data_IF_958862166613
#
_entry.id   IF_958862166613
#
_cell.length_a   1.000
_cell.length_b   1.000
_cell.length_c   1.000
_cell.angle_alpha   90.00
_cell.angle_beta   90.00
_cell.angle_gamma   90.00
#
_symmetry.space_group_name_H-M   'P 1'
#
loop_
_entity.id
_entity.type
_entity.pdbx_description
1 polymer ?
#
# COMPACT_ATOMS: atom_id res chain seq x y z
N UNK A 1 1.65 30.03 -74.89
CA UNK A 1 2.59 29.28 -73.87
C UNK A 1 1.74 28.32 -72.97
N UNK A 2 1.50 27.18 -72.86
CA UNK A 2 1.08 26.41 -72.19
C UNK A 2 1.61 26.21 -70.56
N UNK A 3 1.16 26.74 -69.67
CA UNK A 3 1.53 26.22 -68.25
C UNK A 3 0.85 25.01 -67.82
N UNK A 4 1.74 23.79 -67.55
CA UNK A 4 1.13 22.84 -67.05
C UNK A 4 1.59 23.10 -65.55
N UNK A 5 0.50 22.59 -64.80
CA UNK A 5 0.29 22.63 -63.37
C UNK A 5 1.03 21.30 -62.71
N UNK A 6 2.00 21.38 -62.02
CA UNK A 6 2.59 20.21 -60.87
C UNK A 6 1.79 20.81 -59.90
N UNK A 7 0.85 19.65 -59.54
CA UNK A 7 0.47 19.16 -58.31
C UNK A 7 1.47 18.43 -57.23
N UNK A 8 2.34 19.39 -56.04
CA UNK A 8 3.18 18.14 -55.73
C UNK A 8 2.53 18.01 -54.24
N UNK A 9 1.73 16.14 -54.47
CA UNK A 9 1.39 16.09 -53.45
C UNK A 9 2.31 15.23 -52.30
N UNK A 10 2.32 16.16 -51.49
CA UNK A 10 2.53 15.80 -50.11
C UNK A 10 1.91 14.97 -49.40
N UNK A 11 2.39 13.58 -49.83
CA UNK A 11 2.16 12.39 -49.19
C UNK A 11 2.97 12.42 -47.53
N UNK A 12 2.31 12.57 -46.77
CA UNK A 12 1.94 12.79 -45.42
C UNK A 12 2.10 11.12 -45.09
N UNK A 13 3.34 10.25 -45.10
CA UNK A 13 3.22 9.15 -44.55
C UNK A 13 3.58 9.04 -43.13
N UNK A 14 2.05 8.73 -42.62
CA UNK A 14 1.66 8.82 -40.75
C UNK A 14 2.43 7.32 -40.97
N UNK A 15 3.85 7.14 -40.50
CA UNK A 15 3.71 6.01 -39.49
C UNK A 15 3.12 5.95 -38.41
N UNK A 16 1.98 5.18 -38.47
CA UNK A 16 0.95 5.01 -37.42
C UNK A 16 1.76 4.16 -36.57
N UNK A 17 2.44 3.88 -35.86
CA UNK A 17 2.90 3.25 -34.58
C UNK A 17 1.72 2.39 -34.17
N UNK A 18 1.47 1.03 -34.41
CA UNK A 18 0.34 0.18 -33.63
C UNK A 18 0.79 0.16 -32.22
N UNK A 19 0.38 0.96 -30.75
CA UNK A 19 1.76 1.16 -29.70
C UNK A 19 -0.03 0.18 -29.55
N UNK A 20 -0.19 -1.38 -29.06
CA UNK A 20 -1.17 -2.23 -28.83
C UNK A 20 -2.00 -1.13 -27.32
N UNK A 21 -3.04 -1.01 -26.91
CA UNK A 21 -3.40 -0.32 -26.31
C UNK A 21 -3.59 -2.12 -25.27
N UNK A 22 -2.21 -1.80 -24.20
CA UNK A 22 -2.42 -2.93 -23.26
C UNK A 22 -3.52 -2.07 -22.32
N UNK A 23 -5.10 -2.43 -22.36
CA UNK A 23 -5.76 -2.11 -21.53
C UNK A 23 -5.17 -2.31 -19.87
N UNK A 24 -4.73 -0.94 -19.22
CA UNK A 24 -4.96 -0.92 -17.74
C UNK A 24 -5.97 -1.50 -17.56
N UNK A 25 -6.47 -3.45 -17.27
CA UNK A 25 -7.34 -3.92 -16.81
C UNK A 25 -7.31 -3.76 -15.29
N UNK A 26 -6.87 -3.14 -14.58
CA UNK A 26 -7.01 -2.92 -12.92
C UNK A 26 -6.89 -1.79 -12.44
N UNK A 27 -7.66 -1.30 -11.56
CA UNK A 27 -7.79 -0.24 -10.57
C UNK A 27 -6.85 -0.06 -9.53
N UNK A 28 -5.89 -1.59 -9.36
CA UNK A 28 -5.39 -1.70 -8.60
C UNK A 28 -4.55 -3.11 -8.27
N UNK A 29 -3.53 -3.68 -7.51
CA UNK A 29 -2.90 -4.89 -8.01
C UNK A 29 -3.76 -6.59 -7.44
N UNK A 30 -4.71 -6.45 -7.94
CA UNK A 30 -5.75 -7.93 -8.17
C UNK A 30 -5.51 -8.75 -8.84
N UNK A 31 -5.17 -9.51 -8.68
CA UNK A 31 -5.16 -10.90 -9.63
C UNK A 31 -3.60 -11.16 -9.64
N UNK A 32 -2.77 -10.05 -8.97
CA UNK A 32 -0.97 -10.46 -9.04
C UNK A 32 -0.45 -11.26 -7.76
N UNK A 33 0.24 -12.08 -7.93
CA UNK A 33 0.85 -12.90 -6.78
C UNK A 33 2.39 -12.50 -6.80
N UNK A 34 2.58 -11.66 -5.70
CA UNK A 34 4.16 -11.01 -5.48
C UNK A 34 4.77 -12.05 -3.93
N UNK A 35 5.94 -12.12 -4.07
CA UNK A 35 6.59 -12.86 -3.21
C UNK A 35 6.88 -11.69 -2.58
N UNK A 36 7.25 -10.85 -1.54
CA UNK A 36 8.39 -10.66 -0.43
C UNK A 36 9.33 -11.33 0.47
N UNK A 37 10.29 -11.04 0.49
CA UNK A 37 11.45 -11.77 0.88
C UNK A 37 12.30 -11.03 2.05
N UNK A 38 11.87 -11.06 3.15
CA UNK A 38 12.51 -10.37 4.27
C UNK A 38 14.12 -11.23 4.40
N UNK A 39 15.05 -10.21 3.56
CA UNK A 39 16.85 -11.50 3.99
C UNK A 39 17.29 -11.65 5.04
N UNK A 40 17.89 -12.51 5.29
CA UNK A 40 18.43 -13.31 6.65
C UNK A 40 17.24 -13.83 7.59
N UNK A 41 17.29 -13.88 8.87
CA UNK A 41 16.44 -14.31 10.11
C UNK A 41 16.95 -15.66 10.81
N UNK A 42 16.24 -15.58 12.36
CA UNK A 42 16.78 -16.74 12.89
C UNK A 42 17.69 -16.47 13.42
N UNK A 43 19.02 -17.37 13.04
CA UNK A 43 20.07 -17.59 13.55
C UNK A 43 21.16 -16.74 12.73
N UNK A 44 20.76 -16.17 11.32
CA UNK A 44 21.42 -15.62 10.43
C UNK A 44 20.94 -13.85 11.27
N UNK A 45 22.10 -13.23 11.39
CA UNK A 45 21.43 -11.52 11.60
C UNK A 45 22.04 -10.77 10.54
N UNK A 46 22.42 -11.15 9.50
CA UNK A 46 22.80 -10.87 8.75
C UNK A 46 24.03 -9.58 8.87
N UNK A 47 24.09 -8.32 8.59
CA UNK A 47 25.07 -7.50 8.78
C UNK A 47 24.34 -6.95 10.27
N UNK A 48 25.57 -6.67 11.01
CA UNK A 48 25.25 -5.84 12.38
C UNK A 48 26.25 -5.00 12.46
N UNK A 49 25.53 -3.42 13.00
CA UNK A 49 25.82 -2.24 12.86
C UNK A 49 25.19 -2.00 14.08
N UNK A 50 25.00 -0.46 13.71
CA UNK A 50 23.90 0.51 14.91
C UNK A 50 22.94 0.02 15.24
N UNK A 51 22.45 -0.63 13.54
CA UNK A 51 21.13 -1.80 13.69
C UNK A 51 21.57 -3.15 13.19
N UNK A 52 20.56 -3.94 13.29
CA UNK A 52 20.50 -5.32 12.95
C UNK A 52 19.92 -5.56 11.57
N UNK A 53 20.50 -6.28 10.89
CA UNK A 53 19.84 -5.77 9.43
C UNK A 53 18.33 -6.92 9.10
N UNK A 54 19.20 -8.39 9.44
CA UNK A 54 17.44 -9.11 9.57
C UNK A 54 15.77 -8.42 10.72
N UNK A 55 16.37 -7.64 11.19
CA UNK A 55 15.08 -6.81 11.91
C UNK A 55 14.78 -5.78 11.36
N UNK A 56 15.92 -4.99 10.20
CA UNK A 56 15.44 -3.69 9.48
C UNK A 56 14.71 -4.58 8.26
N UNK A 57 15.14 -5.58 8.18
CA UNK A 57 14.66 -6.76 6.47
C UNK A 57 13.03 -7.10 7.02
N UNK A 58 12.85 -7.41 8.19
CA UNK A 58 11.41 -8.10 8.84
C UNK A 58 10.47 -6.67 8.78
N UNK A 59 11.13 -5.85 9.15
CA UNK A 59 9.77 -4.48 9.39
C UNK A 59 9.78 -3.57 8.33
N UNK A 60 10.67 -3.70 7.20
CA UNK A 60 10.02 -3.61 6.14
C UNK A 60 9.17 -3.96 5.29
N UNK A 61 10.03 -5.53 5.08
CA UNK A 61 9.17 -6.82 4.46
C UNK A 61 7.32 -6.51 4.96
N UNK A 62 7.20 -6.92 5.54
CA UNK A 62 6.07 -7.20 6.28
C UNK A 62 5.19 -5.67 5.85
N UNK A 63 5.50 -4.26 5.83
CA UNK A 63 4.95 -3.29 5.64
C UNK A 63 4.81 -3.15 4.16
N UNK A 64 5.58 -3.39 3.21
CA UNK A 64 5.35 -3.79 1.98
C UNK A 64 4.58 -4.68 1.44
N UNK A 65 4.27 -5.79 2.47
CA UNK A 65 3.28 -7.15 2.42
C UNK A 65 2.11 -6.55 1.99
N UNK A 66 1.77 -5.42 3.54
CA UNK A 66 0.83 -5.02 4.09
C UNK A 66 -0.09 -4.00 2.91
N UNK A 67 0.68 -3.04 2.37
CA UNK A 67 0.38 -2.10 1.50
C UNK A 67 0.58 -2.93 -0.21
N UNK A 68 0.88 -3.76 -0.83
CA UNK A 68 0.79 -4.94 -1.53
C UNK A 68 -0.79 -5.66 -1.65
N UNK A 69 -1.17 -6.07 -0.31
CA UNK A 69 -2.07 -6.81 0.05
C UNK A 69 -3.43 -5.56 -0.01
N UNK A 70 -3.45 -4.64 0.70
CA UNK A 70 -4.35 -3.67 0.81
C UNK A 70 -4.89 -3.06 -0.81
N UNK A 71 -3.86 -3.02 -1.43
CA UNK A 71 -3.91 -2.89 -2.87
C UNK A 71 -4.39 -4.35 -3.86
N UNK A 72 -4.74 -5.17 -2.92
CA UNK A 72 -5.08 -6.09 -3.68
C UNK A 72 -4.46 -7.18 -4.48
N UNK A 73 -2.98 -7.32 -3.92
CA UNK A 73 -2.30 -8.37 -4.33
C UNK A 73 -2.57 -9.65 -3.60
N UNK A 74 -2.05 -10.77 -3.84
CA UNK A 74 -2.04 -12.21 -3.25
C UNK A 74 -0.63 -11.92 -2.83
N UNK A 75 0.19 -11.59 -1.33
CA UNK A 75 1.32 -11.56 -1.43
C UNK A 75 1.65 -13.22 -0.13
N UNK A 76 3.10 -13.20 -0.42
CA UNK A 76 3.99 -14.47 -0.43
C UNK A 76 5.00 -14.15 0.53
N UNK A 77 4.72 -14.35 1.81
CA UNK A 77 6.19 -13.81 2.81
C UNK A 77 7.45 -15.04 2.37
N UNK A 78 8.32 -14.87 2.33
CA UNK A 78 9.70 -16.42 2.38
C UNK A 78 9.80 -16.14 4.11
N UNK A 79 9.25 -15.17 4.94
CA UNK A 79 9.35 -15.39 6.71
C UNK A 79 8.86 -14.20 6.63
N UNK A 80 7.67 -14.11 8.01
CA UNK A 80 7.15 -13.39 8.46
C UNK A 80 7.12 -13.23 9.94
N UNK A 81 8.42 -13.58 10.55
CA UNK A 81 8.83 -13.67 12.08
C UNK A 81 10.33 -13.79 12.10
N UNK A 82 10.99 -13.89 13.19
CA UNK A 82 12.32 -14.24 13.27
C UNK A 82 12.84 -15.54 13.31
N UNK A 83 12.22 -16.35 11.88
CA UNK A 83 13.02 -17.65 11.81
C UNK A 83 14.21 -17.24 10.58
N UNK A 84 15.06 -18.45 10.44
CA UNK A 84 15.93 -18.71 9.48
C UNK A 84 15.45 -19.46 8.26
N UNK A 85 15.31 -18.75 6.96
CA UNK A 85 14.90 -19.47 5.87
C UNK A 85 16.01 -19.61 4.92
N UNK A 86 16.28 -20.43 4.45
CA UNK A 86 17.84 -21.00 3.50
C UNK A 86 17.76 -19.98 1.71
N UNK A 87 18.48 -19.84 1.42
CA UNK A 87 18.36 -19.03 0.00
C UNK A 87 17.59 -20.00 -1.21
N UNK A 88 17.60 -21.57 -1.03
CA UNK A 88 17.24 -22.78 -1.48
C UNK A 88 15.62 -22.14 -1.70
N UNK A 89 14.99 -22.45 -0.01
CA UNK A 89 13.68 -21.74 0.55
C UNK A 89 12.93 -21.20 0.13
N UNK A 90 13.75 -19.86 -0.20
CA UNK A 90 13.28 -18.58 -0.39
C UNK A 90 12.83 -18.61 -2.13
N UNK A 91 13.56 -19.02 -2.62
CA UNK A 91 13.51 -19.55 -4.26
C UNK A 91 12.34 -20.45 -3.98
N UNK A 92 12.20 -21.77 -3.53
CA UNK A 92 11.30 -22.89 -4.20
C UNK A 92 9.41 -22.07 -3.40
N UNK A 93 9.84 -21.01 -2.39
CA UNK A 93 8.69 -20.57 -1.69
C UNK A 93 8.11 -19.73 -3.17
N UNK A 94 8.63 -18.98 -3.35
CA UNK A 94 8.13 -18.12 -4.56
C UNK A 94 7.88 -18.53 -6.23
N UNK A 95 8.81 -19.82 -6.27
CA UNK A 95 8.90 -20.56 -7.84
C UNK A 95 7.41 -21.78 -7.33
N UNK A 96 7.26 -22.20 -6.11
CA UNK A 96 5.89 -22.80 -6.11
C UNK A 96 4.99 -22.47 -5.67
N UNK A 97 4.86 -20.96 -5.29
CA UNK A 97 3.44 -20.06 -5.40
C UNK A 97 3.07 -19.65 -6.96
N UNK A 98 4.45 -19.94 -7.87
CA UNK A 98 4.03 -19.14 -9.00
C UNK A 98 3.57 -17.52 -9.09
N UNK A 99 4.87 -16.90 -8.21
CA UNK A 99 4.19 -15.16 -8.06
C UNK A 99 4.54 -14.37 -9.79
N UNK A 100 3.84 -13.36 -9.53
CA UNK A 100 4.53 -12.53 -10.68
C UNK A 100 5.83 -11.91 -11.13
N UNK A 101 6.31 -11.27 -10.03
CA UNK A 101 7.21 -10.92 -9.30
C UNK A 101 8.08 -11.54 -8.18
N UNK A 102 9.24 -11.12 -7.89
CA UNK A 102 9.85 -11.18 -6.23
C UNK A 102 10.52 -10.36 -5.94
N UNK A 103 10.35 -9.51 -4.85
CA UNK A 103 10.73 -8.49 -4.08
C UNK A 103 12.19 -8.91 -2.66
N UNK A 104 12.98 -9.26 -2.84
CA UNK A 104 14.24 -9.38 -1.64
C UNK A 104 14.54 -7.96 -0.99
N UNK A 105 13.84 -8.04 0.45
CA UNK A 105 14.76 -6.39 1.45
C UNK A 105 15.86 -6.98 2.31
N UNK A 106 16.91 -5.95 2.11
CA UNK A 106 18.27 -5.95 2.29
C UNK A 106 18.76 -4.96 3.09
N UNK A 107 19.52 -4.83 3.81
CA UNK A 107 20.33 -3.80 4.42
C UNK A 107 21.92 -3.98 4.15
N UNK A 108 22.43 -3.25 3.60
CA UNK A 108 23.82 -3.21 3.19
C UNK A 108 24.71 -3.36 4.35
N UNK A 109 25.71 -3.45 4.35
CA UNK A 109 27.41 -3.07 5.17
C UNK A 109 28.64 -2.68 4.17
N UNK A 110 29.31 -1.64 5.07
CA UNK A 110 30.30 -1.46 4.36
C UNK A 110 31.46 -0.55 5.45
N UNK A 111 32.24 0.12 4.91
CA UNK A 111 33.07 1.26 5.51
C UNK A 111 32.04 2.33 6.15
N UNK A 112 32.14 3.19 7.20
CA UNK A 112 31.10 3.74 7.95
C UNK A 112 30.99 5.28 7.58
N UNK A 113 31.66 5.18 5.97
CA UNK A 113 31.58 6.12 5.46
C UNK A 113 30.69 5.62 4.05
N UNK A 114 30.48 4.62 3.74
CA UNK A 114 29.34 4.28 3.03
C UNK A 114 27.84 4.55 3.26
N UNK A 115 27.09 5.07 2.95
CA UNK A 115 25.20 5.51 2.86
C UNK A 115 24.92 5.16 1.58
N UNK A 116 23.38 5.19 1.36
CA UNK A 116 22.76 5.16 0.13
C UNK A 116 22.26 4.45 0.09
N UNK A 117 21.30 4.00 -0.81
CA UNK A 117 20.15 2.57 -1.09
C UNK A 117 20.41 2.58 -2.80
N UNK A 118 20.81 1.25 -2.48
CA UNK A 118 20.70 0.62 -4.32
C UNK A 118 19.60 -0.78 -4.28
N UNK A 119 18.98 -0.88 -5.44
CA UNK A 119 17.98 -1.79 -6.53
C UNK A 119 18.98 -2.40 -7.15
N UNK A 120 19.19 -3.86 -6.74
CA UNK A 120 20.00 -5.24 -7.36
C UNK A 120 19.01 -5.85 -8.48
N UNK A 121 19.00 -6.25 -9.88
CA UNK A 121 18.10 -7.17 -10.24
C UNK A 121 19.50 -8.32 -10.91
N UNK A 122 18.94 -9.18 -11.74
CA UNK A 122 19.66 -10.43 -12.46
C UNK A 122 20.51 -9.84 -13.22
N UNK A 123 21.30 -10.01 -13.82
CA UNK A 123 22.14 -9.70 -15.53
C UNK A 123 21.49 -9.71 -16.58
N UNK A 124 20.90 -10.42 -16.59
CA UNK A 124 20.08 -10.70 -18.29
C UNK A 124 18.97 -10.46 -18.21
N UNK A 125 18.19 -9.94 -16.57
CA UNK A 125 16.71 -9.95 -16.80
C UNK A 125 16.72 -8.50 -17.11
N UNK A 126 15.81 -8.57 -18.40
CA UNK A 126 15.35 -6.91 -18.59
C UNK A 126 14.10 -7.03 -18.03
N UNK A 127 13.42 -7.70 -18.05
CA UNK A 127 12.34 -7.64 -17.06
C UNK A 127 12.72 -6.70 -15.38
N UNK A 128 13.67 -7.25 -14.30
CA UNK A 128 14.18 -7.13 -13.56
C UNK A 128 14.64 -5.77 -13.48
N UNK A 129 15.57 -5.46 -14.68
CA UNK A 129 15.69 -4.20 -14.61
C UNK A 129 14.36 -3.28 -14.82
N UNK A 130 13.54 -3.62 -15.40
CA UNK A 130 12.02 -2.50 -15.86
C UNK A 130 11.55 -2.24 -14.12
N UNK A 131 11.57 -3.44 -13.55
CA UNK A 131 11.23 -3.67 -12.36
C UNK A 131 12.02 -2.61 -11.39
N UNK A 132 13.13 -2.67 -11.23
CA UNK A 132 14.46 -1.97 -10.76
C UNK A 132 14.56 -0.85 -10.64
N UNK A 133 14.31 0.06 -12.08
CA UNK A 133 14.34 1.11 -12.10
C UNK A 133 12.50 1.90 -11.25
N UNK A 134 11.81 1.23 -11.78
CA UNK A 134 10.93 2.18 -11.33
C UNK A 134 10.80 2.08 -9.66
N UNK A 135 11.04 0.80 -9.02
CA UNK A 135 11.05 0.86 -7.55
C UNK A 135 12.20 1.85 -7.13
N UNK A 136 13.54 2.09 -7.85
CA UNK A 136 14.50 2.74 -7.63
C UNK A 136 13.99 4.29 -7.61
N UNK A 137 13.35 4.24 -8.52
CA UNK A 137 12.78 5.73 -8.89
C UNK A 137 11.95 6.62 -7.90
N UNK A 138 10.88 5.61 -7.36
CA UNK A 138 10.31 6.02 -6.26
C UNK A 138 10.57 6.08 -4.76
N UNK A 139 11.47 4.64 -4.89
CA UNK A 139 12.42 5.12 -3.38
C UNK A 139 13.27 6.31 -2.98
N UNK A 140 13.92 6.96 -4.37
CA UNK A 140 14.45 8.21 -4.32
C UNK A 140 13.71 9.27 -4.02
N UNK A 141 11.78 9.37 -4.04
CA UNK A 141 11.27 10.72 -3.99
C UNK A 141 10.98 10.78 -2.38
N UNK A 142 11.22 9.64 -1.71
CA UNK A 142 10.26 9.30 -0.65
C UNK A 142 12.29 9.30 0.48
N UNK A 143 12.93 8.65 -0.07
CA UNK A 143 13.53 8.52 1.31
C UNK A 143 15.22 8.92 1.31
N UNK A 144 15.16 10.12 2.26
CA UNK A 144 16.30 10.85 2.05
C UNK A 144 17.87 10.61 2.45
N UNK A 145 17.94 9.44 1.75
CA UNK A 145 19.65 8.84 1.29
C UNK A 145 19.97 8.68 -0.46
N UNK A 146 21.17 8.70 0.08
CA UNK A 146 22.07 8.39 -1.46
C UNK A 146 21.05 7.62 -2.38
N UNK A 147 20.74 8.09 -3.45
CA UNK A 147 20.55 6.80 -4.05
C UNK A 147 21.80 6.60 -5.09
N UNK A 148 22.37 5.41 -4.91
CA UNK A 148 23.16 4.74 -5.23
C UNK A 148 22.96 3.94 -7.29
N UNK A 149 21.94 4.06 -7.30
CA UNK A 149 21.47 3.65 -8.39
C UNK A 149 20.94 2.20 -8.95
N UNK A 150 20.25 1.81 -9.78
CA UNK A 150 20.10 0.30 -10.28
C UNK A 150 21.06 -0.32 -10.24
N UNK A 151 21.39 -1.73 -10.33
CA UNK A 151 22.64 -2.82 -10.04
C UNK A 151 22.38 -3.76 -10.50
N UNK A 152 23.39 -4.56 -11.63
CA UNK A 152 22.75 -5.85 -11.38
C UNK A 152 24.24 -6.84 -10.74
N UNK A 153 23.48 -8.16 -10.09
CA UNK A 153 24.47 -8.95 -9.25
C UNK A 153 23.67 -10.62 -9.85
N UNK A 154 24.36 -11.52 -9.07
CA UNK A 154 24.06 -12.83 -9.34
C UNK A 154 23.54 -12.94 -7.94
N UNK A 155 23.21 -12.36 -7.17
CA UNK A 155 22.68 -12.98 -5.97
C UNK A 155 21.69 -14.45 -6.51
N UNK A 156 21.50 -15.21 -5.55
CA UNK A 156 20.86 -16.41 -5.39
C UNK A 156 20.01 -16.40 -5.60
N UNK A 157 18.99 -15.54 -4.55
CA UNK A 157 17.44 -15.46 -5.06
C UNK A 157 17.10 -14.47 -6.20
N UNK A 158 17.82 -13.60 -6.33
CA UNK A 158 17.09 -12.90 -7.92
C UNK A 158 17.77 -13.97 -9.13
N UNK A 159 18.75 -14.83 -8.85
CA UNK A 159 19.19 -15.41 -10.07
C UNK A 159 17.94 -16.87 -10.13
N UNK A 160 17.84 -17.78 -9.37
CA UNK A 160 17.09 -18.83 -9.24
C UNK A 160 15.79 -18.13 -9.23
N UNK A 161 15.06 -17.80 -9.01
CA UNK A 161 13.27 -17.45 -9.35
C UNK A 161 13.21 -17.35 -10.70
N UNK A 162 11.83 -17.78 -10.91
CA UNK A 162 11.56 -17.70 -12.10
C UNK A 162 10.77 -16.86 -13.37
N UNK A 163 10.13 -15.77 -11.88
CA UNK A 163 10.06 -14.45 -12.56
C UNK A 163 11.04 -13.50 -12.21
N UNK A 164 10.46 -12.30 -12.79
CA UNK A 164 10.96 -11.18 -12.27
C UNK A 164 11.33 -10.64 -11.01
N UNK A 165 12.32 -10.24 -10.80
CA UNK A 165 13.13 -10.12 -9.02
C UNK A 165 14.01 -9.65 -8.99
N UNK A 166 14.03 -8.76 -7.92
CA UNK A 166 14.72 -7.13 -7.73
C UNK A 166 15.62 -7.88 -6.09
N UNK A 167 16.55 -7.46 -5.57
CA UNK A 167 17.08 -7.20 -4.06
C UNK A 167 17.42 -5.77 -4.08
N UNK A 168 16.63 -5.70 -3.21
CA UNK A 168 16.78 -3.68 -2.29
C UNK A 168 17.66 -4.05 -1.03
N UNK A 169 18.74 -2.51 -1.35
CA UNK A 169 19.78 -2.97 -0.17
C UNK A 169 19.13 -1.70 0.35
N UNK A 170 18.43 -0.92 1.25
CA UNK A 170 17.48 -0.05 2.04
C UNK A 170 18.32 1.06 2.55
N UNK A 171 19.54 0.41 2.70
CA UNK A 171 20.47 1.86 3.27
C UNK A 171 21.68 0.76 4.35
N UNK A 172 22.73 1.93 4.97
CA UNK A 172 24.20 0.86 5.12
C UNK A 172 23.62 1.18 6.95
N UNK A 173 23.29 -0.39 7.31
CA UNK A 173 23.44 -0.65 8.65
C UNK A 173 25.03 -0.22 9.59
N UNK A 174 25.62 0.23 9.05
CA UNK A 174 27.56 0.19 9.31
C UNK A 174 27.14 1.74 9.59
N UNK A 175 26.63 2.44 8.71
CA UNK A 175 26.42 4.21 8.63
C UNK A 175 25.56 4.40 9.96
N UNK A 176 25.31 5.47 10.32
CA UNK A 176 24.55 6.43 11.41
C UNK A 176 23.82 7.09 11.37
N UNK A 177 23.54 7.62 10.25
CA UNK A 177 22.61 8.33 9.43
C UNK A 177 21.82 7.61 8.59
N UNK A 178 22.34 6.29 7.72
CA UNK A 178 21.22 5.49 7.18
C UNK A 178 20.28 4.67 8.26
N UNK A 179 21.34 4.22 9.43
CA UNK A 179 20.56 2.91 10.56
C UNK A 179 19.68 4.20 11.06
N UNK A 180 19.64 5.52 11.33
CA UNK A 180 18.41 6.22 11.86
C UNK A 180 17.37 6.62 10.96
N UNK A 181 17.81 6.28 9.71
CA UNK A 181 16.33 6.62 8.73
C UNK A 181 15.65 5.28 8.42
N UNK A 182 16.55 3.80 8.32
CA UNK A 182 16.26 2.58 7.89
C UNK A 182 15.34 1.75 9.24
N UNK A 183 16.00 2.36 10.84
CA UNK A 183 15.12 1.69 11.74
C UNK A 183 13.98 3.25 11.60
N UNK A 184 13.94 4.05 11.44
CA UNK A 184 12.77 4.66 11.87
C UNK A 184 11.17 4.17 11.25
N UNK A 185 10.57 4.12 11.72
CA UNK A 185 8.82 3.52 11.47
C UNK A 185 7.99 4.09 10.31
N UNK A 186 8.36 5.70 10.21
CA UNK A 186 7.96 6.43 9.11
C UNK A 186 8.98 6.34 8.18
N UNK A 187 9.73 6.27 8.06
CA UNK A 187 10.89 5.68 6.84
C UNK A 187 10.60 4.61 5.96
N UNK A 188 10.00 3.38 7.13
CA UNK A 188 10.33 2.28 7.11
C UNK A 188 8.60 1.93 6.03
N UNK A 189 7.28 2.56 6.70
CA UNK A 189 6.13 3.01 5.72
C UNK A 189 6.19 3.85 4.80
N UNK A 190 7.39 4.80 4.10
CA UNK A 190 8.09 5.26 3.01
C UNK A 190 8.76 4.45 1.69
N UNK A 191 9.55 3.37 2.81
CA UNK A 191 9.93 2.11 1.71
C UNK A 191 8.79 1.37 1.51
N UNK A 192 7.77 1.45 2.04
CA UNK A 192 6.38 0.27 1.57
C UNK A 192 5.51 0.85 0.64
N UNK A 193 5.33 2.39 0.74
CA UNK A 193 4.62 2.95 -0.44
C UNK A 193 5.52 3.15 -1.41
N UNK A 194 7.03 3.47 -1.61
CA UNK A 194 7.54 3.73 -2.57
C UNK A 194 7.72 2.31 -3.50
N UNK A 195 7.48 1.09 -2.44
CA UNK A 195 8.06 -0.42 -3.24
C UNK A 195 6.59 -0.33 -4.33
N UNK A 196 5.56 -0.13 -3.36
CA UNK A 196 4.10 -0.52 -4.02
C UNK A 196 3.97 0.33 -5.15
N UNK A 197 4.32 1.98 -5.11
CA UNK A 197 4.12 2.26 -6.73
C UNK A 197 5.41 2.23 -7.30
N UNK A 198 6.29 1.16 -7.34
CA UNK A 198 7.12 0.99 -8.54
C UNK A 198 6.27 -0.32 -9.08
N UNK A 199 5.90 -0.98 -8.00
CA UNK A 199 5.10 -2.27 -8.52
C UNK A 199 4.04 -1.62 -9.38
N UNK A 200 3.40 -0.85 -8.76
CA UNK A 200 1.67 -0.39 -9.66
C UNK A 200 2.60 -0.17 -10.90
N UNK A 201 3.45 1.12 -11.04
CA UNK A 201 4.00 1.38 -12.68
C UNK A 201 4.96 0.31 -13.38
N UNK A 202 5.31 -1.41 -13.06
CA UNK A 202 5.49 -2.02 -13.25
C UNK A 202 4.31 -2.84 -14.24
N UNK A 203 3.49 -2.88 -13.14
CA UNK A 203 2.55 -4.00 -13.96
C UNK A 203 1.31 -2.79 -14.69
N UNK A 204 1.77 -1.43 -14.93
CA UNK A 204 1.02 -0.36 -15.47
C UNK A 204 -0.74 -0.24 -14.81
N UNK A 205 -0.27 -0.34 -13.36
CA UNK A 205 -1.65 0.09 -12.99
C UNK A 205 -1.70 1.88 -12.19
N UNK A 206 -2.23 2.48 -12.35
CA UNK A 206 -2.02 4.15 -11.86
C UNK A 206 -1.80 3.71 -10.50
N UNK A 207 -0.05 4.88 -9.95
CA UNK A 207 0.30 5.17 -9.12
C UNK A 207 -0.79 5.77 -7.86
N UNK A 208 -1.17 4.92 -7.05
CA UNK A 208 -1.69 5.52 -5.77
C UNK A 208 -1.61 4.63 -4.37
N UNK A 209 -1.92 5.16 -3.61
CA UNK A 209 -1.71 4.79 -2.37
C UNK A 209 -3.39 3.92 -1.86
N UNK A 210 -3.31 2.43 -1.05
CA UNK A 210 -4.19 2.03 -0.63
C UNK A 210 -4.73 2.89 0.16
N UNK A 211 -6.11 2.98 -0.25
CA UNK A 211 -7.24 3.86 0.34
C UNK A 211 -7.27 3.45 1.81
N UNK A 212 -7.26 3.78 2.89
CA UNK A 212 -7.62 3.51 4.45
C UNK A 212 -9.12 2.74 4.35
N UNK A 213 -9.12 1.84 4.95
CA UNK A 213 -10.57 1.08 4.72
C UNK A 213 -11.47 0.82 6.10
N UNK A 214 -12.71 1.56 6.15
CA UNK A 214 -13.02 1.39 7.44
C UNK A 214 -13.93 -0.01 7.34
N UNK A 215 -13.14 -0.86 8.38
CA UNK A 215 -13.04 -2.25 8.60
C UNK A 215 -14.19 -2.54 9.45
N UNK A 216 -14.70 -1.99 10.25
CA UNK A 216 -15.74 -1.95 11.17
C UNK A 216 -16.80 -0.93 12.00
N UNK A 217 -17.67 -1.16 12.40
CA UNK A 217 -18.49 -0.29 12.70
C UNK A 217 -18.57 -0.62 14.10
N UNK A 218 -18.75 -0.57 15.44
CA UNK A 218 -18.92 -0.86 16.37
C UNK A 218 -19.42 0.64 17.20
N UNK A 219 -20.58 0.91 18.16
CA UNK A 219 -21.67 1.12 18.63
C UNK A 219 -21.87 0.37 20.22
N UNK A 220 -22.06 1.44 21.24
CA UNK A 220 -22.37 1.36 22.53
C UNK A 220 -23.37 2.28 23.16
N UNK A 221 -24.43 2.20 24.06
CA UNK A 221 -25.50 3.48 24.50
C UNK A 221 -24.96 2.99 26.06
N UNK A 222 -24.14 4.10 26.76
CA UNK A 222 -24.27 4.43 28.06
C UNK A 222 -25.01 5.13 28.68
N UNK A 223 -25.82 5.04 28.29
CA UNK A 223 -26.59 5.98 29.17
C UNK A 223 -26.43 7.20 28.63
N UNK A 224 -25.42 7.50 29.54
CA UNK A 224 -24.94 9.38 29.35
C UNK A 224 -24.48 10.05 27.85
N UNK A 225 -23.99 8.93 26.90
CA UNK A 225 -23.74 9.21 25.65
C UNK A 225 -23.93 7.88 25.16
N UNK A 226 -24.34 7.70 23.45
CA UNK A 226 -23.90 7.24 22.48
C UNK A 226 -22.71 7.08 21.43
N UNK A 227 -21.71 5.99 21.60
CA UNK A 227 -20.72 5.78 21.26
C UNK A 227 -20.78 5.12 20.22
N UNK A 228 -20.14 5.79 19.27
CA UNK A 228 -19.72 5.13 17.63
C UNK A 228 -18.57 4.78 17.12
N UNK A 229 -17.96 3.19 16.94
CA UNK A 229 -16.35 3.59 16.61
C UNK A 229 -16.12 2.84 15.22
N UNK A 230 -15.55 3.45 14.42
CA UNK A 230 -15.23 3.43 12.86
C UNK A 230 -14.02 2.76 13.58
N UNK A 231 -13.64 1.27 13.23
CA UNK A 231 -12.23 0.44 12.96
C UNK A 231 -11.73 1.17 11.81
N UNK A 232 -10.24 1.53 11.40
CA UNK A 232 -10.17 1.70 10.10
C UNK A 232 -8.55 0.84 10.10
N UNK A 233 -8.36 0.47 9.10
CA UNK A 233 -7.13 -0.37 8.53
C UNK A 233 -5.43 0.62 8.54
N UNK A 234 -5.49 1.54 8.50
CA UNK A 234 -4.92 2.63 8.65
C UNK A 234 -5.48 4.50 8.96
N UNK A 235 -4.86 5.49 9.67
CA UNK A 235 -5.34 7.01 9.69
C UNK A 235 -6.16 7.46 8.60
N UNK A 236 -7.49 7.96 8.64
CA UNK A 236 -7.93 8.71 7.60
C UNK A 236 -8.03 10.14 7.57
N UNK A 237 -8.37 10.89 6.88
CA UNK A 237 -8.95 12.20 7.19
C UNK A 237 -10.66 11.88 7.15
N UNK A 238 -11.27 12.58 8.10
CA UNK A 238 -12.68 12.21 8.49
C UNK A 238 -13.45 14.02 8.51
N UNK A 239 -14.35 13.74 8.47
CA UNK A 239 -15.45 14.94 9.01
C UNK A 239 -16.62 14.27 9.27
N UNK A 240 -16.64 14.95 10.67
CA UNK A 240 -18.14 14.50 11.51
C UNK A 240 -19.39 16.30 10.96
N UNK A 241 -20.45 15.34 10.60
CA UNK A 241 -21.32 16.85 10.33
C UNK A 241 -22.89 16.55 10.69
N UNK A 242 -23.50 17.46 11.21
CA UNK A 242 -25.28 17.07 10.78
C UNK A 242 -25.68 17.42 9.59
N UNK A 243 -27.01 16.49 9.18
CA UNK A 243 -27.80 16.43 7.85
C UNK A 243 -29.54 16.40 8.41
N UNK A 244 -29.98 16.70 7.87
CA UNK A 244 -31.19 16.48 7.73
C UNK A 244 -31.70 15.43 6.37
N UNK A 245 -32.31 14.60 6.55
CA UNK A 245 -33.13 13.78 5.26
C UNK A 245 -34.74 13.48 4.98
N UNK A 246 -35.75 13.44 4.87
CA UNK A 246 -37.26 13.60 4.77
C UNK A 246 -37.42 12.57 5.91
N UNK A 247 -36.56 11.77 6.24
CA UNK A 247 -36.99 10.87 7.36
C UNK A 247 -36.23 10.97 8.47
N UNK A 248 -35.51 11.98 8.87
CA UNK A 248 -35.12 12.61 10.27
C UNK A 248 -33.65 13.26 10.10
N UNK A 249 -33.64 13.23 11.40
CA UNK A 249 -32.22 13.73 11.88
C UNK A 249 -31.05 12.84 11.74
N UNK A 250 -29.85 13.24 11.57
CA UNK A 250 -28.63 12.43 11.35
C UNK A 250 -27.35 12.89 11.40
N UNK A 251 -26.32 12.30 12.32
CA UNK A 251 -24.97 12.66 12.09
C UNK A 251 -24.03 11.92 11.47
N UNK A 252 -23.41 12.50 10.38
CA UNK A 252 -22.62 11.90 9.24
C UNK A 252 -21.33 11.60 9.41
N UNK A 253 -20.33 10.59 9.89
CA UNK A 253 -19.17 10.54 9.47
C UNK A 253 -18.80 10.31 8.36
N UNK A 254 -17.99 11.13 7.64
CA UNK A 254 -17.28 11.04 6.26
C UNK A 254 -15.91 10.89 6.02
N UNK A 255 -15.60 9.67 5.80
CA UNK A 255 -13.98 9.09 5.87
C UNK A 255 -14.03 9.38 4.37
N UNK A 256 -12.99 10.16 4.44
CA UNK A 256 -12.09 10.85 2.90
C UNK A 256 -11.50 9.66 2.51
N UNK A 257 -11.04 9.72 0.90
CA UNK A 257 -9.67 8.90 0.23
C UNK A 257 -10.39 7.75 0.62
N UNK A 258 -11.29 7.06 1.35
CA UNK A 258 -11.29 5.72 2.04
C UNK A 258 -12.33 4.54 1.47
N UNK A 259 -12.32 3.46 1.78
CA UNK A 259 -12.81 1.98 1.34
C UNK A 259 -13.95 1.81 2.43
N UNK A 260 -15.28 1.01 2.48
CA UNK A 260 -15.78 0.88 3.07
C UNK A 260 -15.78 -0.95 2.64
N UNK A 261 -15.50 -1.94 4.39
CA UNK A 261 -15.28 -3.05 3.92
C UNK A 261 -16.67 -3.94 3.76
N UNK A 262 -17.00 -5.03 3.75
CA UNK A 262 -18.31 -5.75 3.94
C UNK A 262 -18.36 -6.21 5.62
N UNK A 263 -19.40 -5.22 6.02
CA UNK A 263 -19.51 -5.43 7.85
C UNK A 263 -20.09 -6.67 8.09
N UNK A 264 -20.60 -7.22 6.91
CA UNK A 264 -21.65 -8.52 7.55
C UNK A 264 -23.10 -7.82 8.20
N UNK A 265 -23.31 -6.58 8.48
CA UNK A 265 -24.67 -6.27 8.19
C UNK A 265 -25.34 -6.42 6.72
N UNK A 266 -26.96 -6.77 6.94
CA UNK A 266 -28.11 -6.70 5.46
C UNK A 266 -27.71 -5.21 4.87
N UNK A 267 -28.18 -5.63 3.75
CA UNK A 267 -27.94 -4.33 2.90
C UNK A 267 -28.94 -4.22 2.48
N UNK A 268 -29.68 -2.86 1.68
CA UNK A 268 -31.21 -2.19 1.36
C UNK A 268 -30.59 -0.93 0.35
N UNK A 269 -30.72 -1.25 -0.79
CA UNK A 269 -30.69 -0.14 -1.86
C UNK A 269 -28.76 0.23 -1.64
N UNK A 270 -28.09 -0.78 -1.54
CA UNK A 270 -26.55 -0.21 -1.62
C UNK A 270 -25.85 -0.21 -0.25
N UNK A 271 -26.94 -0.04 1.02
CA UNK A 271 -26.73 0.55 1.89
C UNK A 271 -26.43 -0.33 2.89
N UNK A 272 -25.43 -0.78 3.96
CA UNK A 272 -25.60 -1.45 4.93
C UNK A 272 -26.41 -1.10 6.37
N UNK A 273 -26.98 -1.46 7.14
CA UNK A 273 -27.66 -0.87 8.02
C UNK A 273 -27.81 -2.31 9.26
N UNK A 274 -28.00 -1.30 10.55
CA UNK A 274 -28.16 -2.11 12.02
C UNK A 274 -29.24 -1.65 12.80
N UNK A 275 -30.28 -2.20 13.56
CA UNK A 275 -30.67 -1.68 14.37
C UNK A 275 -29.60 -1.71 15.74
N UNK A 276 -29.26 -0.30 16.35
CA UNK A 276 -28.77 -0.38 17.69
C UNK A 276 -28.94 -0.82 18.97
N UNK A 277 -30.67 -1.02 18.75
CA UNK A 277 -31.66 -0.87 20.25
C UNK A 277 -31.33 0.41 21.01
N UNK A 278 -30.93 1.27 20.58
CA UNK A 278 -30.91 2.52 21.57
C UNK A 278 -31.31 3.62 21.17
N UNK A 279 -32.58 4.14 22.76
CA UNK A 279 -33.51 5.75 22.14
C UNK A 279 -32.60 6.82 21.02
N UNK A 280 -31.44 6.91 21.52
CA UNK A 280 -30.36 8.14 21.04
C UNK A 280 -30.44 7.88 19.54
N UNK A 281 -29.68 6.93 19.32
CA UNK A 281 -29.31 6.63 17.72
C UNK A 281 -29.92 5.33 17.51
N UNK A 282 -31.21 5.46 16.80
CA UNK A 282 -31.78 4.10 16.34
C UNK A 282 -31.30 2.91 15.83
N UNK A 283 -30.91 3.75 14.24
CA UNK A 283 -30.20 2.95 13.25
C UNK A 283 -29.07 2.95 12.73
N UNK A 284 -27.49 2.70 12.39
CA UNK A 284 -26.70 3.25 11.95
C UNK A 284 -26.74 2.51 10.33
N UNK A 285 -26.51 3.35 9.41
CA UNK A 285 -26.46 3.25 7.99
C UNK A 285 -24.64 3.18 7.87
N UNK A 286 -24.07 2.37 6.74
CA UNK A 286 -23.04 2.53 5.73
C UNK A 286 -22.87 2.39 4.57
N UNK A 287 -22.11 3.39 3.45
CA UNK A 287 -22.36 2.94 2.20
C UNK A 287 -20.97 4.07 1.90
N UNK A 288 -20.14 3.41 0.60
CA UNK A 288 -19.47 4.31 -0.12
C UNK A 288 -19.75 4.82 -1.73
N UNK A 289 -19.32 6.24 -1.71
CA UNK A 289 -19.42 6.71 -3.27
C UNK A 289 -17.84 7.23 -3.62
N UNK A 290 -17.19 6.56 -4.64
CA UNK A 290 -16.33 6.65 -5.33
C UNK A 290 -15.56 6.33 -3.90
N UNK A 291 -14.14 7.26 -3.57
CA UNK A 291 -13.54 7.15 -2.35
C UNK A 291 -13.72 7.64 -1.15
N UNK A 292 -15.25 8.02 -1.10
CA UNK A 292 -15.63 8.49 -0.01
C UNK A 292 -16.27 7.28 1.24
N UNK A 293 -15.96 7.23 2.14
CA UNK A 293 -17.00 6.60 2.92
C UNK A 293 -17.82 7.39 4.18
N UNK A 294 -19.62 6.82 3.89
CA UNK A 294 -20.30 7.53 4.60
C UNK A 294 -20.52 6.79 6.29
N UNK A 295 -20.81 7.06 6.98
CA UNK A 295 -21.16 6.66 8.64
C UNK A 295 -22.62 6.98 8.70
N UNK A 296 -24.05 6.73 8.21
CA UNK A 296 -25.09 7.91 8.83
C UNK A 296 -25.71 7.03 9.69
N UNK A 297 -26.03 8.41 11.04
CA UNK A 297 -26.26 7.60 12.14
C UNK A 297 -27.75 8.60 12.46
N UNK A 298 -28.65 7.15 12.57
CA UNK A 298 -30.57 8.60 12.72
C UNK A 298 -30.50 8.78 14.28
N UNK A 299 -30.52 9.99 14.11
CA UNK A 299 -30.72 10.56 15.91
C UNK A 299 -32.26 10.88 16.15
N UNK A 300 -32.85 10.64 16.94
CA UNK A 300 -33.96 10.69 17.49
C UNK A 300 -34.69 11.78 17.71
N UNK A 301 -33.15 13.18 18.01
CA UNK A 301 -33.39 14.46 18.42
C UNK A 301 -32.32 15.20 17.07
N UNK A 302 -33.07 16.52 16.78
CA UNK A 302 -31.93 17.02 16.07
C UNK A 302 -30.76 17.58 17.16
N UNK A 303 -29.43 18.01 16.12
CA UNK A 303 -28.50 18.70 16.83
C UNK A 303 -27.95 18.15 18.50
N UNK A 304 -27.99 16.86 18.75
CA UNK A 304 -27.65 16.57 19.85
C UNK A 304 -25.88 16.44 19.73
N UNK A 305 -25.83 17.07 20.92
CA UNK A 305 -24.21 17.34 20.70
C UNK A 305 -23.66 16.50 20.98
N UNK A 306 -21.81 16.50 20.29
CA UNK A 306 -21.55 15.30 20.17
C UNK A 306 -19.65 15.70 20.23
N UNK A 307 -19.02 14.55 20.20
CA UNK A 307 -17.42 14.62 20.48
C UNK A 307 -16.85 13.85 19.85
N UNK A 308 -15.52 13.84 19.00
CA UNK A 308 -15.35 13.37 17.72
C UNK A 308 -13.74 13.36 18.65
N UNK A 309 -12.98 12.16 18.18
CA UNK A 309 -11.57 12.41 18.27
C UNK A 309 -11.00 10.83 17.46
N UNK A 310 -9.81 10.79 17.33
CA UNK A 310 -9.03 9.47 17.03
C UNK A 310 -8.38 8.79 18.31
N UNK A 311 -8.15 7.43 17.78
CA UNK A 311 -7.26 6.38 18.51
C UNK A 311 -6.38 5.70 17.96
N UNK A 312 -4.76 5.56 18.28
CA UNK A 312 -3.89 5.06 17.23
C UNK A 312 -3.72 3.56 18.01
N UNK A 313 -3.48 2.72 16.94
CA UNK A 313 -2.73 1.06 17.64
C UNK A 313 -3.96 0.57 18.72
N UNK A 314 -4.97 -0.03 17.48
CA UNK A 314 -5.38 0.51 16.69
C UNK A 314 -6.29 1.58 16.11
N UNK A 315 -6.11 1.73 14.55
CA UNK A 315 -6.18 3.40 14.01
C UNK A 315 -7.90 3.20 14.32
N UNK A 316 -8.67 4.16 14.70
CA UNK A 316 -10.18 4.48 14.76
C UNK A 316 -10.53 5.79 14.94
N UNK A 317 -11.81 5.98 14.57
CA UNK A 317 -12.47 7.30 15.08
C UNK A 317 -13.40 6.94 15.86
N UNK A 318 -13.91 7.88 16.62
CA UNK A 318 -14.63 7.22 17.72
C UNK A 318 -15.15 8.94 18.01
N UNK A 319 -16.94 8.79 17.63
CA UNK A 319 -18.06 9.60 17.98
C UNK A 319 -18.81 9.56 19.57
N UNK A 320 -18.70 10.51 20.54
CA UNK A 320 -19.56 10.30 21.03
C UNK A 320 -20.88 11.17 21.12
N UNK A 321 -22.30 11.05 21.50
CA UNK A 321 -23.10 11.94 21.51
C UNK A 321 -24.13 11.60 22.38
N UNK A 322 -24.47 12.97 22.88
CA UNK A 322 -24.88 12.94 24.32
C UNK A 322 -26.76 13.34 24.02
N UNK A 323 -27.60 12.59 24.72
CA UNK A 323 -28.84 12.91 24.58
C UNK A 323 -29.43 13.87 25.65
#
# INVERSE_FOLDING_TARGET
>A
MKLKGLLVAVLIIGVLFWVPNVGASGSNLSGYTICVDAGHGGKDPGAVGYVVEKDVNLAIALKVAQVLEMDGANVVLTRDGDYFVSLSERVQIANSAGCDIFISIHANSGPSSATGFEVYHYYTSSKGTALATYVDDEIAKLIPLKNRGVKSAGYYVIKYTKMPAILIETGFVTNSYDASIISDESYQWKYAYAILHGVQRYFGVPVHDPLPTVTGVRFADHGSYFRVVLDLSQSASYHVYYTSYSNGYHLVIQVDNAQLADLGWPTYNGWYYTYTGSGTAPIIYATQSGNTVFVVIELNSPYLPYYDFTLSNPDRIVVDIYP
#
